data_IF_646264233251
#
_entry.id   IF_646264233251
#
_cell.length_a   1.000
_cell.length_b   1.000
_cell.length_c   1.000
_cell.angle_alpha   90.00
_cell.angle_beta   90.00
_cell.angle_gamma   90.00
#
_symmetry.space_group_name_H-M   'P 1'
#
loop_
_entity.id
_entity.type
_entity.pdbx_description
1 polymer ?
#
# COMPACT_ATOMS: atom_id res chain seq x y z
N UNK A 1 -72.81 27.55 -98.24
CA UNK A 1 -72.25 28.61 -97.17
C UNK A 1 -70.64 27.87 -96.42
N UNK A 2 -69.95 28.49 -95.90
CA UNK A 2 -68.83 28.52 -95.31
C UNK A 2 -68.11 27.40 -94.48
N UNK A 3 -66.84 26.69 -93.92
CA UNK A 3 -66.31 27.18 -93.59
C UNK A 3 -64.91 26.16 -93.43
N UNK A 4 -63.61 26.84 -93.35
CA UNK A 4 -62.42 25.96 -93.22
C UNK A 4 -61.68 25.24 -92.21
N UNK A 5 -61.03 24.76 -92.49
CA UNK A 5 -59.46 24.35 -91.87
C UNK A 5 -59.08 22.88 -91.12
N UNK A 6 -57.42 22.62 -91.47
CA UNK A 6 -56.65 22.11 -90.85
C UNK A 6 -56.30 20.20 -91.00
N UNK A 7 -55.07 20.25 -91.44
CA UNK A 7 -54.08 19.52 -91.15
C UNK A 7 -53.88 18.69 -89.99
N UNK A 8 -53.40 16.96 -90.35
CA UNK A 8 -51.97 16.80 -89.58
C UNK A 8 -51.34 16.01 -90.19
N UNK A 9 -49.99 15.55 -90.48
CA UNK A 9 -49.45 14.57 -90.83
C UNK A 9 -48.57 14.13 -89.61
N UNK A 10 -48.40 12.47 -89.37
CA UNK A 10 -47.43 12.27 -88.19
C UNK A 10 -46.38 10.99 -88.94
N UNK A 11 -45.03 11.58 -88.87
CA UNK A 11 -44.30 10.82 -89.14
C UNK A 11 -43.84 9.88 -87.91
N UNK A 12 -42.73 8.62 -88.78
CA UNK A 12 -42.35 7.67 -87.48
C UNK A 12 -41.10 8.61 -86.80
N UNK A 13 -41.09 8.46 -85.37
CA UNK A 13 -40.17 8.90 -84.69
C UNK A 13 -38.94 7.67 -84.82
N UNK A 14 -37.84 8.04 -84.47
CA UNK A 14 -36.41 7.36 -84.70
C UNK A 14 -35.88 7.71 -83.25
N UNK A 15 -35.49 6.44 -82.65
CA UNK A 15 -34.78 6.54 -81.24
C UNK A 15 -33.41 7.49 -81.38
N UNK A 16 -33.78 8.19 -80.47
CA UNK A 16 -32.51 9.35 -80.36
C UNK A 16 -32.18 8.96 -78.71
N UNK A 17 -30.60 8.61 -78.54
CA UNK A 17 -29.87 7.96 -77.79
C UNK A 17 -29.56 9.56 -77.27
N UNK A 18 -30.00 10.71 -75.86
CA UNK A 18 -29.50 11.43 -75.68
C UNK A 18 -28.08 10.53 -75.10
N UNK A 19 -26.85 11.18 -75.84
CA UNK A 19 -25.75 11.44 -74.74
C UNK A 19 -25.26 12.52 -74.06
N UNK A 20 -25.39 12.02 -72.83
CA UNK A 20 -24.58 13.28 -72.36
C UNK A 20 -23.59 12.63 -71.33
N UNK A 21 -22.32 13.10 -71.77
CA UNK A 21 -20.89 12.71 -71.17
C UNK A 21 -20.30 11.30 -71.54
N UNK A 22 -20.12 11.15 -72.87
CA UNK A 22 -18.85 10.11 -73.88
C UNK A 22 -19.13 8.55 -73.11
N UNK A 23 -19.96 7.78 -72.57
CA UNK A 23 -20.08 6.57 -71.86
C UNK A 23 -21.52 5.98 -71.60
N UNK A 24 -21.36 4.99 -72.35
CA UNK A 24 -22.87 3.99 -72.51
C UNK A 24 -23.22 3.55 -70.88
N UNK A 25 -24.46 3.79 -70.75
CA UNK A 25 -24.84 3.18 -68.93
C UNK A 25 -23.94 1.67 -68.64
N UNK A 26 -24.73 1.02 -69.78
CA UNK A 26 -23.16 -0.27 -69.44
C UNK A 26 -22.16 0.18 -69.57
N UNK A 27 -21.45 0.65 -69.94
CA UNK A 27 -19.76 0.89 -69.83
C UNK A 27 -19.48 1.15 -68.33
N UNK A 28 -20.55 2.34 -67.79
CA UNK A 28 -20.60 2.73 -66.56
C UNK A 28 -21.09 1.85 -65.04
N UNK A 29 -21.17 0.71 -65.87
CA UNK A 29 -22.22 0.34 -64.43
C UNK A 29 -21.08 -0.94 -64.42
N UNK A 30 -20.41 -1.49 -65.56
CA UNK A 30 -19.66 -1.97 -65.57
C UNK A 30 -17.71 -1.87 -64.93
N UNK A 31 -17.59 -0.53 -65.02
CA UNK A 31 -16.82 0.42 -64.36
C UNK A 31 -16.84 0.19 -62.73
N UNK A 32 -18.33 0.79 -62.45
CA UNK A 32 -18.89 0.72 -61.03
C UNK A 32 -18.40 -0.70 -60.08
N UNK A 33 -18.57 -1.33 -60.93
CA UNK A 33 -18.64 -2.93 -60.34
C UNK A 33 -17.25 -3.76 -60.17
N UNK A 34 -16.12 -3.27 -61.17
CA UNK A 34 -15.23 -3.36 -60.87
C UNK A 34 -14.42 -3.12 -59.90
N UNK A 35 -14.56 -1.34 -59.63
CA UNK A 35 -13.87 -1.07 -58.68
C UNK A 35 -14.68 -1.21 -56.79
N UNK A 36 -15.86 -1.89 -56.65
CA UNK A 36 -16.06 -2.30 -55.82
C UNK A 36 -15.37 -3.33 -54.24
N UNK A 37 -14.73 -3.74 -55.47
CA UNK A 37 -14.34 -5.42 -54.72
C UNK A 37 -12.92 -4.67 -54.13
N UNK A 38 -11.97 -3.96 -54.76
CA UNK A 38 -10.79 -2.90 -54.33
C UNK A 38 -10.92 -1.92 -53.07
N UNK A 39 -12.43 -1.47 -53.29
CA UNK A 39 -12.92 -0.49 -52.19
C UNK A 39 -13.26 -1.28 -51.36
N UNK A 40 -14.08 -2.32 -51.04
CA UNK A 40 -14.23 -2.50 -50.32
C UNK A 40 -13.44 -3.92 -49.10
N UNK A 41 -12.32 -4.31 -49.84
CA UNK A 41 -11.22 -4.67 -49.55
C UNK A 41 -10.25 -3.61 -48.77
N UNK A 42 -10.13 -2.38 -49.46
CA UNK A 42 -9.41 -1.19 -48.66
C UNK A 42 -9.56 -0.59 -47.74
N UNK A 43 -11.50 -0.66 -47.26
CA UNK A 43 -12.14 -0.33 -46.31
C UNK A 43 -11.86 -1.45 -44.86
N UNK A 44 -12.08 -2.85 -45.66
CA UNK A 44 -11.78 -3.76 -44.53
C UNK A 44 -10.46 -3.94 -44.12
N UNK A 45 -10.03 -3.54 -44.92
CA UNK A 45 -8.06 -3.98 -44.43
C UNK A 45 -7.87 -2.43 -42.88
N UNK A 46 -8.38 -1.36 -43.60
CA UNK A 46 -8.54 -0.02 -42.71
C UNK A 46 -9.06 -0.58 -41.19
N UNK A 47 -10.31 -1.05 -41.69
CA UNK A 47 -11.47 -1.64 -40.28
C UNK A 47 -10.34 -2.91 -39.09
N UNK A 48 -10.10 -3.78 -39.80
CA UNK A 48 -8.86 -4.51 -38.77
C UNK A 48 -7.70 -3.80 -38.37
N UNK A 49 -7.04 -3.15 -39.20
CA UNK A 49 -5.80 -2.24 -39.14
C UNK A 49 -6.25 -1.15 -37.49
N UNK A 50 -7.27 -0.62 -37.68
CA UNK A 50 -7.80 0.36 -36.53
C UNK A 50 -7.92 -0.34 -35.41
N UNK A 51 -8.66 -1.66 -35.43
CA UNK A 51 -8.87 -2.57 -34.62
C UNK A 51 -8.23 -3.16 -33.61
N UNK A 52 -7.00 -3.66 -34.18
CA UNK A 52 -5.91 -4.07 -33.73
C UNK A 52 -4.80 -2.74 -33.30
N UNK A 53 -4.91 -1.96 -33.83
CA UNK A 53 -4.22 -0.82 -32.97
C UNK A 53 -4.73 -0.55 -31.74
N UNK A 54 -6.27 -0.52 -31.32
CA UNK A 54 -6.85 0.13 -30.13
C UNK A 54 -6.60 -1.33 -29.26
N UNK A 55 -7.01 -2.57 -30.03
CA UNK A 55 -6.85 -3.58 -29.13
C UNK A 55 -5.43 -3.84 -28.17
N UNK A 56 -4.31 -3.63 -29.17
CA UNK A 56 -2.59 -3.36 -28.73
C UNK A 56 -2.41 -1.62 -27.73
N UNK A 57 -3.20 -1.07 -27.73
CA UNK A 57 -2.97 0.41 -27.40
C UNK A 57 -3.64 -0.21 -25.83
N UNK A 58 -4.73 -0.93 -25.58
CA UNK A 58 -5.66 -0.96 -24.57
C UNK A 58 -4.47 -2.21 -23.83
N UNK A 59 -4.02 -3.15 -24.35
CA UNK A 59 -3.43 -4.25 -23.89
C UNK A 59 -1.90 -3.53 -23.34
N UNK A 60 -1.54 -2.33 -23.81
CA UNK A 60 0.17 -1.84 -23.54
C UNK A 60 -0.55 -0.75 -22.05
N UNK A 61 -1.39 -0.39 -22.67
CA UNK A 61 -1.87 0.39 -21.02
C UNK A 61 -2.08 -0.55 -19.70
N UNK A 62 -2.68 -1.98 -19.98
CA UNK A 62 -3.29 -2.92 -18.89
C UNK A 62 -1.60 -3.45 -18.50
N UNK A 63 -0.77 -3.85 -19.41
CA UNK A 63 0.12 -4.16 -19.30
C UNK A 63 1.15 -3.40 -18.34
N UNK A 64 1.13 -2.15 -18.94
CA UNK A 64 2.18 -0.86 -17.80
C UNK A 64 1.60 -0.95 -16.65
N UNK A 65 0.30 -1.00 -16.25
CA UNK A 65 -0.66 -1.03 -14.82
C UNK A 65 -0.15 -2.24 -14.40
N UNK A 66 0.24 -3.19 -14.47
CA UNK A 66 -0.06 -4.04 -14.44
C UNK A 66 1.81 -4.62 -13.88
N UNK A 67 2.91 -4.13 -14.44
CA UNK A 67 4.13 -3.61 -14.37
C UNK A 67 4.01 -2.35 -13.24
N UNK A 68 3.64 -1.62 -12.75
CA UNK A 68 3.66 -0.13 -11.84
C UNK A 68 3.09 -1.02 -10.60
N UNK A 69 2.14 -2.19 -10.93
CA UNK A 69 1.27 -2.91 -9.46
C UNK A 69 2.48 -3.75 -8.77
N UNK A 70 3.09 -4.26 -9.85
CA UNK A 70 3.96 -5.48 -9.74
C UNK A 70 5.13 -4.90 -8.89
N UNK A 71 5.90 -3.61 -8.99
CA UNK A 71 7.06 -3.11 -9.05
C UNK A 71 6.50 -2.40 -7.55
N UNK A 72 5.00 -2.43 -7.31
CA UNK A 72 5.07 -1.56 -5.88
C UNK A 72 4.86 -2.74 -4.94
N UNK A 73 4.15 -3.60 -5.50
CA UNK A 73 4.31 -5.01 -4.22
C UNK A 73 5.76 -5.55 -4.07
N UNK A 74 7.10 -5.11 -5.14
CA UNK A 74 7.87 -5.97 -4.99
C UNK A 74 8.60 -5.20 -4.12
N UNK A 75 8.75 -3.36 -4.34
CA UNK A 75 9.62 -2.53 -3.30
C UNK A 75 9.03 -2.86 -1.62
N UNK A 76 7.14 -2.93 -1.82
CA UNK A 76 6.76 -3.36 -0.42
C UNK A 76 7.18 -4.72 -0.04
N UNK A 77 7.47 -6.01 -0.17
CA UNK A 77 8.12 -6.61 0.52
C UNK A 77 9.45 -6.64 0.67
N UNK A 78 10.27 -5.88 -0.31
CA UNK A 78 11.51 -5.86 -0.38
C UNK A 78 11.82 -4.81 1.34
N UNK A 79 10.83 -3.84 1.24
CA UNK A 79 11.32 -2.84 2.28
C UNK A 79 10.35 -3.55 3.83
N UNK A 80 9.80 -4.49 3.38
CA UNK A 80 8.82 -5.55 4.73
C UNK A 80 10.49 -6.73 4.98
N UNK A 81 11.23 -6.96 4.42
CA UNK A 81 12.37 -8.37 4.06
C UNK A 81 13.62 -7.09 4.93
N UNK A 82 13.21 -5.84 4.78
CA UNK A 82 14.49 -5.27 5.07
C UNK A 82 14.43 -4.89 6.42
N UNK A 83 13.30 -4.55 7.21
CA UNK A 83 12.70 -4.70 8.44
C UNK A 83 12.78 -5.32 9.12
N UNK A 84 12.23 -6.66 8.69
CA UNK A 84 12.50 -8.28 9.38
C UNK A 84 14.14 -8.30 9.72
N UNK A 85 15.12 -8.21 8.60
CA UNK A 85 16.51 -8.88 8.46
C UNK A 85 17.02 -7.90 9.40
N UNK A 86 16.50 -6.04 9.69
CA UNK A 86 16.91 -5.65 10.88
C UNK A 86 16.21 -6.31 12.19
N UNK A 87 15.22 -6.24 12.05
CA UNK A 87 14.55 -6.91 13.56
C UNK A 87 15.58 -8.43 13.93
N UNK A 88 15.71 -9.32 12.90
CA UNK A 88 16.37 -10.59 13.25
C UNK A 88 17.87 -9.99 13.85
N UNK A 89 18.75 -9.45 13.11
CA UNK A 89 19.81 -8.73 13.41
C UNK A 89 20.11 -8.59 15.34
N UNK A 90 19.01 -7.22 15.10
CA UNK A 90 18.96 -6.93 16.93
C UNK A 90 18.59 -8.07 17.59
N UNK A 91 17.83 -9.11 17.59
CA UNK A 91 17.71 -9.90 18.72
C UNK A 91 18.90 -10.74 18.59
N UNK A 92 19.80 -11.41 17.43
CA UNK A 92 21.11 -11.72 17.55
C UNK A 92 21.50 -10.91 18.30
N UNK A 93 21.92 -9.78 18.07
CA UNK A 93 22.66 -8.92 18.68
C UNK A 93 22.70 -8.60 19.66
N UNK A 94 21.67 -8.50 20.75
CA UNK A 94 20.90 -8.64 22.61
C UNK A 94 21.20 -10.01 22.85
N UNK A 95 21.15 -10.95 21.91
CA UNK A 95 20.71 -12.62 22.40
C UNK A 95 22.73 -12.71 22.24
N UNK A 96 23.21 -12.38 22.03
CA UNK A 96 24.73 -12.38 21.68
C UNK A 96 25.40 -11.77 23.47
N UNK A 97 24.90 -10.45 23.55
CA UNK A 97 25.27 -9.80 24.65
C UNK A 97 24.41 -10.48 26.30
N UNK A 98 23.43 -11.27 25.78
CA UNK A 98 23.10 -12.09 26.85
C UNK A 98 23.95 -13.34 27.64
N UNK A 99 24.42 -13.60 26.29
CA UNK A 99 25.44 -14.75 26.65
C UNK A 99 26.39 -14.11 27.36
N UNK A 100 27.19 -13.34 26.76
CA UNK A 100 28.19 -12.43 27.11
C UNK A 100 28.06 -12.36 28.55
N UNK A 101 26.89 -11.67 29.08
CA UNK A 101 27.05 -10.72 30.51
C UNK A 101 26.35 -12.34 31.16
N UNK A 102 26.25 -13.25 31.43
CA UNK A 102 25.58 -14.46 31.97
C UNK A 102 24.11 -14.43 31.83
N UNK A 103 23.18 -13.91 31.25
CA UNK A 103 21.86 -13.89 30.87
C UNK A 103 21.46 -12.09 31.80
N UNK A 104 22.17 -11.56 31.87
CA UNK A 104 21.90 -10.14 32.24
C UNK A 104 22.39 -9.08 31.60
N UNK A 105 21.63 -7.84 30.93
CA UNK A 105 21.64 -6.98 30.62
C UNK A 105 21.88 -5.64 31.34
N UNK A 106 21.43 -5.78 32.68
CA UNK A 106 21.57 -4.90 33.67
C UNK A 106 22.67 -4.95 34.75
N UNK A 107 23.05 -5.97 34.79
CA UNK A 107 24.15 -6.55 36.03
C UNK A 107 25.38 -5.45 35.92
N UNK A 108 25.44 -4.70 34.81
CA UNK A 108 26.44 -3.89 35.33
C UNK A 108 26.53 -2.81 33.96
N UNK A 109 27.45 -1.84 34.54
CA UNK A 109 26.81 -0.38 33.00
C UNK A 109 27.32 -0.53 31.47
N UNK A 110 27.96 -1.70 31.56
CA UNK A 110 28.82 -1.99 29.79
C UNK A 110 27.43 -2.46 29.15
N UNK A 111 27.39 -3.76 29.84
CA UNK A 111 25.75 -4.37 28.94
C UNK A 111 24.59 -3.61 28.88
N UNK A 112 24.66 -2.89 29.89
CA UNK A 112 23.29 -1.86 29.94
C UNK A 112 23.30 -0.63 28.91
N UNK A 113 24.47 -0.26 28.31
CA UNK A 113 25.16 1.27 27.64
C UNK A 113 24.86 0.44 26.25
N UNK A 114 25.15 -0.55 25.96
CA UNK A 114 25.24 -1.28 24.93
C UNK A 114 23.51 -1.61 24.48
N UNK A 115 23.02 -2.82 25.39
CA UNK A 115 21.78 -2.67 25.24
C UNK A 115 21.02 -1.57 24.89
N UNK A 116 21.01 -0.72 26.09
CA UNK A 116 20.00 1.03 25.54
C UNK A 116 20.76 1.38 24.07
N UNK A 117 21.93 1.40 23.69
CA UNK A 117 22.42 2.06 22.28
C UNK A 117 21.52 1.57 20.99
N UNK A 118 21.99 0.12 21.32
CA UNK A 118 21.00 -0.64 20.30
C UNK A 118 19.82 -0.93 19.98
N UNK A 119 18.78 -0.89 21.36
CA UNK A 119 17.57 -0.46 21.55
C UNK A 119 17.23 0.50 21.45
N UNK A 120 17.41 1.67 21.53
CA UNK A 120 17.18 2.84 20.99
C UNK A 120 17.01 2.99 19.69
N UNK A 121 18.15 2.62 18.79
CA UNK A 121 18.50 2.65 17.72
C UNK A 121 17.52 1.94 16.61
N UNK A 122 17.64 0.66 17.25
CA UNK A 122 16.44 -0.30 16.57
C UNK A 122 14.78 0.57 16.55
N UNK A 123 14.46 0.79 17.79
CA UNK A 123 13.28 1.73 17.86
C UNK A 123 12.46 2.91 16.64
N UNK A 124 13.60 3.50 16.48
CA UNK A 124 13.25 4.29 15.43
C UNK A 124 13.45 3.80 13.89
N UNK A 125 14.00 2.95 13.98
CA UNK A 125 13.99 1.92 12.69
C UNK A 125 13.11 1.13 12.24
N UNK A 126 12.37 0.79 13.11
CA UNK A 126 10.93 -0.59 12.99
C UNK A 126 9.77 0.27 13.09
N UNK A 127 9.11 -0.10 12.44
CA UNK A 127 7.46 0.04 13.02
C UNK A 127 7.13 -0.53 14.22
N UNK A 128 5.98 -0.18 14.04
CA UNK A 128 5.69 -0.34 15.76
C UNK A 128 4.84 -2.00 16.09
N UNK A 129 4.39 -2.55 14.96
CA UNK A 129 4.48 -4.21 14.86
C UNK A 129 5.63 -4.59 15.03
N UNK A 130 6.44 -4.61 14.93
CA UNK A 130 7.89 -4.61 15.59
C UNK A 130 8.64 -4.52 16.51
N UNK A 131 8.49 -3.38 17.21
CA UNK A 131 8.92 -2.75 18.18
C UNK A 131 8.32 -3.19 19.21
N UNK A 132 6.87 -3.25 19.54
CA UNK A 132 5.83 -4.19 20.51
C UNK A 132 6.81 -5.50 20.68
N UNK A 133 7.21 -6.34 19.87
CA UNK A 133 8.03 -7.62 19.99
C UNK A 133 9.32 -7.73 20.33
N UNK A 134 10.09 -6.45 20.10
CA UNK A 134 11.25 -6.33 21.16
C UNK A 134 11.02 -5.90 22.48
N UNK A 135 9.82 -5.30 22.59
CA UNK A 135 9.12 -4.86 23.94
C UNK A 135 9.05 -6.21 24.98
N UNK A 136 8.28 -6.78 24.68
CA UNK A 136 7.47 -8.28 25.11
C UNK A 136 8.96 -9.39 25.23
N UNK A 137 10.13 -8.86 23.96
CA UNK A 137 11.28 -9.98 24.42
C UNK A 137 11.68 -9.48 25.58
N UNK A 138 12.03 -8.43 25.52
CA UNK A 138 12.97 -7.44 26.59
C UNK A 138 12.17 -7.75 28.36
N UNK A 139 11.39 -8.05 28.00
CA UNK A 139 10.13 -7.89 29.36
C UNK A 139 10.04 -9.23 29.83
N UNK A 140 10.17 -9.62 29.03
CA UNK A 140 9.77 -11.77 28.86
C UNK A 140 11.45 -12.13 29.63
N UNK A 141 12.28 -11.37 29.13
CA UNK A 141 13.45 -11.68 29.67
C UNK A 141 14.57 -11.33 31.16
N UNK A 142 12.92 -10.53 31.64
CA UNK A 142 13.27 -9.27 33.10
C UNK A 142 14.28 -8.68 32.73
N UNK A 143 14.41 -7.98 31.51
CA UNK A 143 15.36 -6.77 31.33
C UNK A 143 14.24 -5.81 31.39
N UNK A 144 13.15 -5.64 31.12
CA UNK A 144 12.29 -4.35 31.42
C UNK A 144 11.75 -4.34 32.20
N UNK A 145 11.58 -5.29 33.23
CA UNK A 145 10.36 -5.71 34.40
C UNK A 145 11.56 -4.75 35.27
N UNK A 146 10.55 -3.76 36.03
CA UNK A 146 11.38 -2.87 36.82
C UNK A 146 10.00 -2.49 37.99
N UNK A 147 10.33 -3.19 39.33
CA UNK A 147 9.69 -2.33 40.73
C UNK A 147 9.99 -0.99 40.53
N UNK A 148 10.36 -0.36 41.63
CA UNK A 148 10.92 0.93 42.26
C UNK A 148 11.89 0.53 42.73
N UNK A 149 12.31 -0.95 43.10
CA UNK A 149 13.16 -1.60 44.04
C UNK A 149 14.40 -2.36 42.74
N UNK A 150 13.84 -2.79 41.65
CA UNK A 150 14.11 -3.33 40.65
C UNK A 150 15.35 -2.66 39.76
N UNK A 151 16.29 -2.72 39.02
CA UNK A 151 16.68 -2.16 38.11
C UNK A 151 16.36 -2.38 36.41
N UNK A 152 15.67 -1.95 35.72
CA UNK A 152 15.87 -2.47 34.21
C UNK A 152 16.75 -1.77 33.71
N UNK A 153 16.06 -2.25 32.17
CA UNK A 153 17.12 -1.85 30.77
C UNK A 153 16.08 -0.19 30.80
N UNK A 154 16.81 0.78 30.79
CA UNK A 154 16.29 2.54 30.87
C UNK A 154 16.44 2.58 28.94
N UNK A 155 14.89 2.46 28.93
CA UNK A 155 14.00 3.07 27.42
C UNK A 155 13.94 4.32 27.59
N UNK A 156 14.47 5.40 28.73
CA UNK A 156 13.86 6.85 28.98
C UNK A 156 14.62 7.37 27.19
N UNK A 157 13.62 7.95 26.96
CA UNK A 157 13.79 8.64 25.05
C UNK A 157 13.56 7.69 24.19
N UNK A 158 12.77 6.70 24.23
CA UNK A 158 12.04 5.71 23.24
C UNK A 158 10.97 6.41 22.46
N UNK A 159 11.28 7.35 21.03
CA UNK A 159 10.19 7.25 20.56
C UNK A 159 9.44 6.09 19.98
N UNK A 160 7.63 5.67 20.84
CA UNK A 160 7.21 4.38 20.20
C UNK A 160 5.77 4.89 19.57
N UNK A 161 5.63 5.47 18.26
CA UNK A 161 4.42 5.87 18.36
C UNK A 161 3.86 5.14 17.58
N UNK A 162 2.25 4.76 17.98
CA UNK A 162 1.62 3.99 17.74
C UNK A 162 1.47 2.44 17.69
N UNK A 163 2.42 2.26 19.02
CA UNK A 163 2.37 1.27 19.15
C UNK A 163 1.04 0.46 19.82
N UNK A 164 0.57 -0.98 19.64
CA UNK A 164 -0.54 -1.55 19.98
C UNK A 164 -0.12 -2.78 20.93
N UNK A 165 -0.64 -1.86 22.61
CA UNK A 165 -0.56 -3.44 23.89
C UNK A 165 -1.13 -4.20 23.41
N UNK A 166 -2.32 -4.40 22.93
CA UNK A 166 -3.30 -5.14 22.98
C UNK A 166 -3.49 -6.73 22.69
N UNK A 167 -1.81 -6.58 21.32
CA UNK A 167 -1.27 -7.44 21.13
C UNK A 167 -0.12 -8.85 22.27
N UNK A 168 0.01 -7.78 23.80
CA UNK A 168 0.87 -8.24 24.60
C UNK A 168 -0.11 -8.40 25.84
N UNK A 169 -1.43 -8.36 25.37
CA UNK A 169 -2.71 -8.42 26.44
C UNK A 169 -3.36 -10.20 26.35
N UNK A 170 -3.00 -10.83 25.24
CA UNK A 170 -3.55 -12.09 24.53
C UNK A 170 -3.36 -13.11 25.39
N UNK A 171 -1.70 -12.87 26.14
CA UNK A 171 -1.83 -13.98 27.44
C UNK A 171 -1.36 -13.24 28.80
N UNK A 172 -2.43 -13.60 29.75
CA UNK A 172 -2.25 -12.84 31.17
C UNK A 172 -1.31 -12.72 31.35
N UNK A 173 -0.80 -11.53 32.53
CA UNK A 173 0.01 -11.15 32.90
C UNK A 173 1.28 -10.83 32.04
N UNK A 174 1.50 -10.43 30.78
CA UNK A 174 2.99 -10.21 29.52
C UNK A 174 2.99 -8.56 30.27
N UNK A 175 2.05 -7.86 31.14
CA UNK A 175 2.63 -6.07 30.97
C UNK A 175 3.06 -6.27 32.36
N UNK A 176 3.02 -7.08 33.68
CA UNK A 176 3.12 -6.48 34.98
C UNK A 176 4.78 -6.55 35.23
N UNK A 177 4.57 -5.69 36.41
CA UNK A 177 5.90 -4.62 36.31
C UNK A 177 6.84 -4.19 35.21
N UNK A 178 6.10 -3.72 34.03
CA UNK A 178 7.28 -3.11 32.79
C UNK A 178 7.47 -2.06 33.55
N UNK A 179 8.75 -1.40 32.83
CA UNK A 179 8.99 0.05 33.00
C UNK A 179 8.96 0.38 31.92
N UNK A 180 8.27 1.76 31.61
CA UNK A 180 8.37 2.47 30.26
C UNK A 180 8.76 3.67 30.66
N UNK A 181 9.44 4.20 31.72
CA UNK A 181 9.21 5.72 32.11
C UNK A 181 9.54 6.71 30.54
N UNK A 182 9.55 7.56 31.23
CA UNK A 182 10.02 8.97 30.39
C UNK A 182 10.24 8.51 29.12
N UNK A 183 9.58 8.02 28.40
CA UNK A 183 9.00 7.18 27.15
C UNK A 183 8.19 7.85 26.70
N UNK A 184 8.24 7.90 25.12
CA UNK A 184 6.67 9.19 24.12
C UNK A 184 6.47 7.82 23.14
N UNK A 185 4.70 7.56 23.94
CA UNK A 185 3.95 6.52 23.53
C UNK A 185 3.25 7.31 22.60
N UNK A 186 3.08 8.08 21.84
CA UNK A 186 2.01 8.73 21.39
C UNK A 186 0.92 7.86 20.35
N UNK A 187 -0.11 7.88 19.78
CA UNK A 187 -0.70 7.26 19.17
C UNK A 187 -1.17 5.95 19.85
N UNK A 188 -0.77 5.40 21.35
CA UNK A 188 -0.37 4.46 21.61
C UNK A 188 -2.07 3.51 22.05
N UNK A 189 -2.14 2.13 22.32
CA UNK A 189 -3.22 1.87 22.02
C UNK A 189 -3.07 1.01 23.41
N UNK A 190 -4.10 1.14 24.25
CA UNK A 190 -4.19 0.03 25.49
C UNK A 190 -5.56 -0.46 26.10
N UNK A 191 -6.18 -0.80 25.19
CA UNK A 191 -7.99 -0.83 25.28
C UNK A 191 -7.58 -2.34 25.45
N UNK A 192 -8.42 -2.87 26.39
CA UNK A 192 -8.76 -4.12 27.13
C UNK A 192 -7.27 -4.88 27.81
N UNK A 193 -6.15 -4.02 27.75
CA UNK A 193 -5.03 -4.29 28.74
C UNK A 193 -5.32 -4.66 30.19
N UNK A 194 -4.88 -5.02 30.92
CA UNK A 194 -4.82 -5.50 32.50
C UNK A 194 -3.54 -5.52 32.96
N UNK A 195 -2.90 -4.65 33.37
CA UNK A 195 -1.53 -4.27 33.75
C UNK A 195 -1.47 -4.30 35.45
N UNK A 196 -0.69 -4.87 36.17
CA UNK A 196 0.02 -4.40 37.11
C UNK A 196 1.42 -3.99 37.08
N UNK A 197 1.63 -3.06 38.34
CA UNK A 197 3.04 -2.19 38.90
C UNK A 197 3.35 -1.92 37.58
N UNK A 198 2.79 -1.05 36.52
CA UNK A 198 3.96 -1.09 35.17
C UNK A 198 3.99 0.79 35.66
N UNK A 199 5.16 1.39 35.36
CA UNK A 199 5.90 2.33 35.43
C UNK A 199 5.59 3.05 34.66
N UNK A 200 5.62 4.68 33.80
CA UNK A 200 4.87 5.39 33.21
C UNK A 200 5.35 6.56 33.92
N UNK A 201 6.08 6.69 35.11
CA UNK A 201 6.81 8.48 35.15
C UNK A 201 7.48 9.07 34.56
N UNK A 202 6.84 10.29 34.10
CA UNK A 202 7.84 11.28 33.08
C UNK A 202 6.99 10.57 31.81
N UNK A 203 6.17 9.67 31.25
CA UNK A 203 5.96 9.16 30.31
C UNK A 203 4.58 9.93 29.22
N UNK A 204 5.04 10.34 27.87
CA UNK A 204 3.98 11.10 27.33
C UNK A 204 2.97 10.01 26.31
N UNK A 205 2.04 10.34 26.62
CA UNK A 205 0.82 9.35 26.25
C UNK A 205 -0.09 10.72 25.16
N UNK A 206 0.37 11.70 24.03
CA UNK A 206 -0.40 12.02 23.27
C UNK A 206 -1.46 11.64 22.51
N UNK A 207 -2.29 11.29 22.10
CA UNK A 207 -3.37 10.50 21.39
C UNK A 207 -3.49 9.45 21.55
N UNK A 208 -3.50 8.70 22.93
CA UNK A 208 -3.38 7.38 23.01
C UNK A 208 -4.62 6.77 23.87
N UNK A 209 -5.42 5.64 23.54
CA UNK A 209 -6.52 5.14 23.81
C UNK A 209 -6.22 4.18 24.89
N UNK A 210 -6.80 4.29 26.17
CA UNK A 210 -7.23 3.73 27.19
C UNK A 210 -8.42 2.78 27.48
N UNK A 211 -9.35 2.54 26.81
CA UNK A 211 -10.55 2.17 26.59
C UNK A 211 -10.36 0.62 27.51
N UNK A 212 -11.22 0.73 28.55
CA UNK A 212 -11.09 -0.74 29.09
C UNK A 212 -9.51 -1.10 29.94
N UNK A 213 -8.95 -0.04 29.84
CA UNK A 213 -7.61 -0.55 30.79
C UNK A 213 -7.84 -0.98 32.08
N UNK A 214 -7.14 -1.88 33.00
CA UNK A 214 -6.96 -1.94 33.97
C UNK A 214 -5.89 -1.73 34.66
N UNK A 215 -5.69 -0.96 35.46
CA UNK A 215 -4.43 -0.31 35.86
C UNK A 215 -4.10 -0.45 37.22
N UNK A 216 -3.83 -1.56 37.75
CA UNK A 216 -3.52 -1.83 38.96
C UNK A 216 -1.76 -1.25 39.99
N UNK A 217 -1.94 -0.76 41.01
CA UNK A 217 -0.53 0.27 41.08
C UNK A 217 0.35 0.68 40.12
N UNK A 218 -0.27 1.28 39.08
CA UNK A 218 0.66 1.90 38.22
C UNK A 218 0.87 2.98 38.16
N UNK A 219 2.50 3.61 38.19
CA UNK A 219 3.00 4.91 38.59
C UNK A 219 3.10 5.85 37.00
N UNK A 220 2.05 6.92 37.30
CA UNK A 220 2.02 7.86 36.71
C UNK A 220 3.02 9.47 37.47
N UNK A 221 3.71 9.08 37.83
CA UNK A 221 4.61 10.23 38.62
C UNK A 221 5.04 11.47 37.41
N UNK A 222 4.66 12.70 37.52
CA UNK A 222 4.52 13.39 35.72
C UNK A 222 4.91 12.50 34.71
N UNK A 223 3.50 11.79 34.40
CA UNK A 223 3.17 11.93 33.17
C UNK A 223 2.11 12.84 32.77
N UNK A 224 2.39 12.65 31.11
CA UNK A 224 1.52 13.89 30.30
C UNK A 224 0.70 13.01 29.64
N UNK A 225 -0.78 13.72 29.63
CA UNK A 225 -1.58 12.89 29.10
C UNK A 225 -2.12 14.19 28.11
N UNK A 226 -1.88 14.36 26.44
CA UNK A 226 -2.39 14.87 26.00
C UNK A 226 -3.59 14.84 25.03
N UNK A 227 -4.71 15.22 24.53
CA UNK A 227 -5.70 14.69 23.86
C UNK A 227 -5.89 15.36 22.50
#
# INVERSE_FOLDING_TARGET
MTLHENSTQTKRGFVQNRKICGVTFVQASKSISSLLLPVMLGIFTVVITVNQQNATKQQREEDQKAAEENRRVERDIAAERYRDDIFDAYIKGIGQLFEKYNGSLISNRVPMTLARAKTLNIFRRLDPQRNIRIIRFLHESEQLSGTIEQISLDLSTAELPGIDFRHLAIYRKQLDNISLASTFLSNATFINVGMKHVNFSRTRFNDSSWSSAQLENAEFTFAELHN
#
